data_IF_572386952232
#
_entry.id   IF_572386952232
#
_cell.length_a   1.000
_cell.length_b   1.000
_cell.length_c   1.000
_cell.angle_alpha   90.00
_cell.angle_beta   90.00
_cell.angle_gamma   90.00
#
_symmetry.space_group_name_H-M   'P 1'
#
loop_
_entity.id
_entity.type
_entity.pdbx_description
1 polymer ?
#
# COMPACT_ATOMS: atom_id res chain seq x y z
N UNK A 1 -11.74 -16.72 11.17
CA UNK A 1 -11.55 -15.98 9.67
C UNK A 1 -10.71 -17.05 9.26
N UNK A 2 -10.69 -17.69 8.03
CA UNK A 2 -10.02 -18.56 7.31
C UNK A 2 -8.57 -17.34 6.74
N UNK A 3 -7.35 -18.37 6.59
CA UNK A 3 -5.83 -17.79 6.09
C UNK A 3 -6.67 -17.28 5.03
N UNK A 4 -7.31 -17.47 4.07
CA UNK A 4 -7.85 -16.82 2.61
C UNK A 4 -8.47 -15.86 2.83
N UNK A 5 -9.57 -15.99 4.03
CA UNK A 5 -10.65 -14.75 3.93
C UNK A 5 -9.47 -13.44 4.72
N UNK A 6 -8.61 -13.67 5.23
CA UNK A 6 -7.72 -12.73 5.88
C UNK A 6 -6.91 -11.81 4.82
N UNK A 7 -6.56 -12.63 3.94
CA UNK A 7 -5.68 -11.91 3.21
C UNK A 7 -6.95 -11.25 1.96
N UNK A 8 -8.07 -12.08 1.52
CA UNK A 8 -9.27 -11.40 0.44
C UNK A 8 -9.10 -9.84 2.03
N UNK A 9 -9.35 -9.49 2.89
CA UNK A 9 -10.11 -8.70 3.62
C UNK A 9 -8.54 -7.90 3.16
N UNK A 10 -7.60 -7.75 3.92
CA UNK A 10 -6.15 -7.02 3.37
C UNK A 10 -6.11 -6.53 2.38
N UNK A 11 -6.44 -7.15 1.41
CA UNK A 11 -6.27 -6.93 -0.37
C UNK A 11 -7.46 -5.79 -0.46
N UNK A 12 -8.32 -5.56 -0.08
CA UNK A 12 -9.65 -4.89 0.00
C UNK A 12 -9.06 -3.84 0.57
N UNK A 13 -8.48 -3.71 2.28
CA UNK A 13 -8.18 -2.60 3.09
C UNK A 13 -7.28 -1.96 1.88
N UNK A 14 -6.00 -2.21 1.40
CA UNK A 14 -5.68 -1.76 1.03
C UNK A 14 -5.62 -1.11 -0.51
N UNK A 15 -6.85 -1.72 -1.33
CA UNK A 15 -7.36 -1.29 -2.29
C UNK A 15 -7.75 0.11 -2.05
N UNK A 16 -8.80 -0.02 -0.61
CA UNK A 16 -9.42 1.35 -0.07
C UNK A 16 -8.55 2.72 0.20
N UNK A 17 -7.53 2.17 0.52
CA UNK A 17 -6.48 3.17 1.32
C UNK A 17 -6.10 3.46 -0.23
N UNK A 18 -5.53 3.04 -1.38
CA UNK A 18 -5.13 3.63 -2.24
C UNK A 18 -5.65 3.75 -3.69
N UNK A 19 -6.54 4.44 -3.66
CA UNK A 19 -7.66 4.08 -4.44
C UNK A 19 -7.23 4.70 -6.04
N UNK A 20 -7.32 3.70 -7.10
CA UNK A 20 -7.39 3.96 -8.73
C UNK A 20 -9.01 5.39 -8.77
N UNK A 21 -8.22 6.09 -9.85
CA UNK A 21 -8.84 7.10 -10.53
C UNK A 21 -10.39 6.54 -11.64
N UNK A 22 -9.98 5.16 -11.91
CA UNK A 22 -10.53 4.38 -12.26
C UNK A 22 -10.70 3.00 -12.25
N UNK A 23 -11.99 2.51 -12.02
CA UNK A 23 -12.07 1.00 -11.71
C UNK A 23 -13.38 0.42 -12.68
N UNK A 24 -12.81 -0.85 -13.23
CA UNK A 24 -13.37 -1.54 -14.21
C UNK A 24 -13.88 -2.79 -13.84
N UNK A 25 -15.02 -3.51 -13.45
CA UNK A 25 -15.07 -4.87 -12.96
C UNK A 25 -15.55 -5.42 -14.09
N UNK A 26 -15.01 -6.75 -14.12
CA UNK A 26 -14.77 -7.53 -15.16
C UNK A 26 -15.13 -9.06 -14.53
N UNK A 27 -16.29 -9.81 -14.61
CA UNK A 27 -16.44 -11.01 -13.76
C UNK A 27 -15.50 -11.75 -12.79
N UNK A 28 -16.03 -10.68 -11.66
CA UNK A 28 -14.98 -10.67 -10.03
C UNK A 28 -13.69 -10.01 -10.29
N UNK A 29 -13.20 -9.87 -11.26
CA UNK A 29 -12.04 -8.68 -11.47
C UNK A 29 -12.08 -6.78 -11.10
N UNK A 30 -11.45 -6.89 -10.76
CA UNK A 30 -11.68 -5.17 -11.17
C UNK A 30 -9.98 -4.80 -11.34
N UNK A 31 -10.15 -3.83 -12.85
CA UNK A 31 -9.21 -3.55 -13.41
C UNK A 31 -9.09 -1.80 -13.14
N UNK A 32 -7.72 -1.77 -12.65
CA UNK A 32 -7.12 -0.32 -11.49
C UNK A 32 -6.93 0.14 -12.55
N UNK A 33 -6.91 1.44 -12.76
CA UNK A 33 -5.98 2.58 -13.22
C UNK A 33 -5.92 4.08 -12.67
N UNK A 34 -4.49 4.38 -12.93
CA UNK A 34 -4.45 5.54 -12.16
C UNK A 34 -3.27 6.66 -13.01
N UNK A 35 -3.19 6.74 -14.37
CA UNK A 35 -1.95 7.49 -14.83
C UNK A 35 -0.79 6.32 -14.68
N UNK A 36 -0.62 5.25 -14.51
CA UNK A 36 0.07 4.63 -14.36
C UNK A 36 1.63 4.71 -13.45
N UNK A 37 1.15 5.77 -12.38
CA UNK A 37 2.22 6.36 -11.14
C UNK A 37 2.90 5.25 -10.21
N UNK A 38 1.88 4.29 -9.69
CA UNK A 38 2.15 3.38 -9.03
C UNK A 38 1.45 1.64 -9.65
N UNK A 39 2.34 0.93 -9.64
CA UNK A 39 1.80 -0.36 -9.85
C UNK A 39 0.70 -0.93 -9.17
N UNK A 40 0.45 -0.11 -7.76
CA UNK A 40 -0.95 -1.01 -7.03
C UNK A 40 -2.13 0.17 -7.31
N UNK A 41 -2.10 1.15 -8.11
CA UNK A 41 -2.95 1.64 -8.58
C UNK A 41 -3.28 1.86 -10.17
N UNK A 42 -2.42 0.85 -10.43
CA UNK A 42 -2.44 0.25 -12.09
C UNK A 42 -1.94 -1.06 -12.31
N UNK A 43 -3.28 -1.96 -11.44
CA UNK A 43 -3.00 -3.60 -11.60
C UNK A 43 -4.42 -3.52 -11.21
N UNK A 44 -4.61 -5.22 -12.00
CA UNK A 44 -6.10 -5.74 -11.79
C UNK A 44 -5.82 -6.87 -10.41
N UNK A 45 -6.94 -6.49 -10.22
CA UNK A 45 -7.06 -7.61 -8.61
C UNK A 45 -7.90 -8.55 -9.04
N UNK A 46 -7.52 -9.66 -9.10
CA UNK A 46 -8.36 -10.79 -9.29
C UNK A 46 -8.83 -11.40 -8.33
N UNK A 47 -10.28 -10.66 -8.21
CA UNK A 47 -10.46 -11.23 -6.50
C UNK A 47 -11.30 -12.27 -6.17
N UNK A 48 -11.64 -12.64 -7.80
CA UNK A 48 -12.96 -14.06 -7.50
C UNK A 48 -12.65 -14.52 -9.27
N UNK A 49 -13.10 -15.93 -9.36
CA UNK A 49 -12.88 -16.48 -10.73
C UNK A 49 -13.64 -15.84 -11.78
N UNK A 50 -14.78 -15.59 -11.11
CA UNK A 50 -16.29 -15.12 -11.85
C UNK A 50 -16.76 -16.43 -12.99
N UNK A 51 -18.06 -16.13 -13.59
CA UNK A 51 -18.55 -17.79 -14.35
C UNK A 51 -18.94 -17.16 -15.38
N UNK A 52 -18.72 -16.31 -15.77
CA UNK A 52 -19.69 -15.92 -17.54
C UNK A 52 -18.34 -15.70 -18.42
N UNK A 53 -17.01 -15.51 -17.98
CA UNK A 53 -16.04 -15.49 -18.90
C UNK A 53 -15.06 -16.04 -19.15
N UNK A 54 -14.57 -16.89 -20.24
CA UNK A 54 -13.08 -17.64 -20.39
C UNK A 54 -12.45 -16.81 -19.14
N UNK A 55 -11.10 -17.15 -19.52
CA UNK A 55 -9.98 -17.03 -18.95
C UNK A 55 -9.07 -16.02 -20.51
N UNK A 56 -9.72 -16.27 -21.48
CA UNK A 56 -8.66 -15.45 -22.25
C UNK A 56 -9.43 -14.58 -22.83
N UNK A 57 -10.74 -14.54 -22.56
CA UNK A 57 -11.62 -13.28 -22.68
C UNK A 57 -11.84 -12.51 -21.57
N UNK A 58 -11.17 -12.78 -20.74
CA UNK A 58 -10.87 -11.32 -19.58
C UNK A 58 -9.34 -11.07 -20.16
N UNK A 59 -8.45 -11.88 -20.48
CA UNK A 59 -7.20 -11.25 -20.21
C UNK A 59 -7.60 -10.43 -21.66
N UNK A 60 -8.29 -10.66 -22.76
CA UNK A 60 -8.60 -9.62 -23.77
C UNK A 60 -9.00 -8.31 -23.43
N UNK A 61 -9.63 -8.37 -22.59
CA UNK A 61 -10.42 -7.16 -21.92
C UNK A 61 -9.48 -6.31 -21.22
N UNK A 62 -9.04 -7.11 -20.24
CA UNK A 62 -7.60 -6.57 -19.54
C UNK A 62 -6.85 -5.84 -21.08
N UNK A 63 -6.35 -6.42 -21.45
CA UNK A 63 -5.23 -5.97 -22.35
C UNK A 63 -5.23 -4.82 -22.99
N UNK A 64 -7.04 -4.94 -23.86
CA UNK A 64 -7.55 -3.40 -24.25
C UNK A 64 -8.02 -2.53 -23.16
N UNK A 65 -8.41 -2.78 -22.26
CA UNK A 65 -8.06 -1.45 -21.06
C UNK A 65 -7.31 -1.02 -20.84
N UNK A 66 -5.97 -1.86 -20.29
CA UNK A 66 -4.61 -0.89 -20.24
C UNK A 66 -3.99 -0.07 -21.31
N UNK A 67 -4.40 -0.63 -22.88
CA UNK A 67 -3.71 -0.55 -24.06
C UNK A 67 -4.14 0.62 -24.74
N UNK A 68 -5.44 0.91 -24.12
CA UNK A 68 -6.30 2.37 -24.42
C UNK A 68 -5.72 3.40 -23.82
N UNK A 69 -4.67 3.17 -22.78
CA UNK A 69 -4.18 3.93 -21.68
C UNK A 69 -3.05 4.29 -21.63
N UNK A 70 -2.26 3.60 -22.55
CA UNK A 70 -0.90 3.41 -22.92
C UNK A 70 -0.45 3.05 -21.39
N UNK A 71 -1.03 1.93 -20.87
CA UNK A 71 -0.57 1.49 -19.56
C UNK A 71 -0.13 -0.08 -19.96
N UNK A 72 1.15 -0.91 -19.49
CA UNK A 72 1.24 -2.20 -19.58
C UNK A 72 0.57 -2.60 -18.49
N UNK A 73 -0.72 -3.80 -19.40
CA UNK A 73 -1.35 -4.97 -18.15
C UNK A 73 -0.68 -5.45 -17.45
N UNK A 74 -1.16 -5.23 -16.10
CA UNK A 74 -0.62 -5.63 -14.60
C UNK A 74 -1.37 -6.11 -13.82
N UNK A 75 -0.75 -7.31 -13.10
CA UNK A 75 -1.70 -8.21 -12.67
C UNK A 75 -1.06 -8.24 -10.90
N UNK A 76 -1.86 -8.07 -9.97
CA UNK A 76 -1.75 -8.19 -8.75
C UNK A 76 -1.81 -9.52 -7.87
N UNK A 77 -1.03 -10.25 -7.93
CA UNK A 77 -0.99 -12.21 -7.64
C UNK A 77 -0.62 -12.37 -6.44
N UNK A 78 -1.62 -12.29 -5.90
CA UNK A 78 -1.74 -12.75 -3.77
C UNK A 78 -1.63 -13.83 -3.97
N UNK A 79 -1.92 -15.25 -2.95
CA UNK A 79 -2.44 -16.50 -2.33
C UNK A 79 -3.64 -16.20 -2.72
N UNK A 80 -4.52 -15.30 -2.50
CA UNK A 80 -6.08 -15.51 -2.64
C UNK A 80 -6.45 -15.28 -4.14
N UNK A 81 -5.70 -14.99 -4.96
CA UNK A 81 -5.69 -13.93 -6.24
C UNK A 81 -6.94 -15.65 -7.40
N UNK A 82 -7.83 -15.28 -8.18
CA UNK A 82 -8.26 -16.30 -8.58
C UNK A 82 -8.75 -15.79 -9.96
N UNK A 83 -8.25 -17.01 -10.88
CA UNK A 83 -8.46 -18.57 -10.47
C UNK A 83 -6.91 -18.98 -10.39
N UNK A 84 -6.87 -20.06 -9.19
CA UNK A 84 -5.63 -20.20 -8.45
C UNK A 84 -4.29 -20.68 -9.44
N UNK A 85 -4.74 -20.85 -10.95
CA UNK A 85 -3.60 -21.09 -11.45
C UNK A 85 -3.53 -19.71 -12.49
N UNK A 86 -4.04 -18.96 -12.08
CA UNK A 86 -3.98 -17.35 -12.91
C UNK A 86 -2.23 -17.22 -12.94
N UNK A 87 -1.48 -17.11 -12.27
CA UNK A 87 -0.14 -16.93 -12.17
C UNK A 87 0.41 -17.71 -13.17
N UNK A 88 0.34 -18.71 -13.56
CA UNK A 88 1.25 -19.86 -14.35
C UNK A 88 1.08 -19.56 -15.70
N UNK A 89 -1.11 -19.20 -15.75
CA UNK A 89 -1.68 -19.01 -17.11
C UNK A 89 -0.80 -17.68 -17.57
N UNK A 90 -0.40 -16.62 -17.25
CA UNK A 90 0.03 -15.08 -17.41
C UNK A 90 1.58 -15.14 -17.47
N UNK A 91 2.31 -16.27 -17.12
CA UNK A 91 4.15 -17.03 -17.06
C UNK A 91 3.65 -17.21 -18.68
N UNK A 92 2.92 -18.19 -19.08
CA UNK A 92 3.17 -18.49 -20.39
C UNK A 92 2.53 -17.68 -21.34
N UNK A 93 1.60 -16.61 -21.04
CA UNK A 93 1.41 -15.54 -21.76
C UNK A 93 2.53 -14.41 -22.04
N UNK A 94 4.06 -14.80 -21.61
CA UNK A 94 5.01 -13.91 -21.73
C UNK A 94 4.71 -12.74 -20.27
N UNK A 95 3.91 -12.97 -19.45
CA UNK A 95 3.80 -11.82 -18.08
C UNK A 95 5.35 -12.00 -17.10
N UNK A 96 5.71 -11.50 -16.84
CA UNK A 96 6.91 -11.33 -16.23
C UNK A 96 6.57 -11.10 -14.35
N UNK A 97 7.62 -11.86 -13.59
CA UNK A 97 7.68 -11.31 -12.35
C UNK A 97 8.03 -9.81 -12.34
N UNK A 98 7.32 -9.32 -10.62
CA UNK A 98 7.87 -7.86 -10.79
C UNK A 98 7.86 -7.72 -9.37
N UNK A 99 8.40 -6.97 -8.39
CA UNK A 99 8.04 -6.07 -7.51
C UNK A 99 8.26 -7.00 -6.32
N UNK A 100 8.27 -8.25 -5.82
CA UNK A 100 8.16 -8.95 -4.69
C UNK A 100 7.81 -8.51 -3.30
N UNK A 101 6.09 -8.42 -2.57
CA UNK A 101 6.34 -7.82 -1.80
C UNK A 101 5.57 -8.26 -0.50
N UNK A 102 6.16 -8.36 0.61
CA UNK A 102 5.94 -9.10 1.89
C UNK A 102 4.49 -7.58 2.06
N UNK A 103 3.00 -8.28 2.66
CA UNK A 103 2.17 -8.48 3.74
C UNK A 103 3.05 -8.70 5.08
N UNK A 104 2.65 -7.66 5.93
CA UNK A 104 3.41 -7.88 7.43
C UNK A 104 2.20 -7.23 8.45
N UNK A 105 1.78 -8.09 9.22
CA UNK A 105 0.72 -7.54 10.54
C UNK A 105 1.33 -7.31 11.80
N UNK A 106 0.59 -6.80 12.35
CA UNK A 106 0.83 -7.25 14.06
C UNK A 106 -0.13 -6.83 15.08
N UNK A 107 -0.30 -6.97 15.98
CA UNK A 107 -1.35 -6.59 17.24
C UNK A 107 -0.79 -5.27 17.45
N UNK A 108 -2.03 -4.53 17.67
CA UNK A 108 -1.82 -3.04 17.63
C UNK A 108 -1.02 -2.12 19.13
N UNK A 109 -1.08 -3.39 19.83
CA UNK A 109 -0.68 -3.34 21.28
C UNK A 109 0.42 -3.63 21.23
N UNK A 110 1.13 -4.50 20.60
CA UNK A 110 2.46 -5.06 20.35
C UNK A 110 3.48 -3.95 20.06
N UNK A 111 2.99 -2.99 18.49
CA UNK A 111 2.92 -2.25 18.35
C UNK A 111 3.33 -0.66 19.12
N UNK A 112 2.50 -0.38 19.92
CA UNK A 112 2.05 0.82 20.58
C UNK A 112 3.68 0.28 21.93
N UNK A 113 3.52 -0.67 22.53
CA UNK A 113 4.62 -1.37 23.77
C UNK A 113 5.72 -1.32 23.42
N UNK A 114 6.52 -1.70 21.85
CA UNK A 114 7.50 -1.91 21.07
C UNK A 114 8.05 0.03 20.20
N UNK A 115 7.23 0.63 20.36
CA UNK A 115 7.37 1.58 19.25
C UNK A 115 7.66 2.68 20.69
N UNK A 116 8.57 2.97 20.80
CA UNK A 116 9.59 4.24 21.80
C UNK A 116 9.60 5.58 20.73
N UNK A 117 9.35 6.59 21.67
CA UNK A 117 9.83 8.18 20.98
C UNK A 117 10.77 8.86 21.65
N UNK A 118 11.31 9.34 20.35
CA UNK A 118 12.19 9.97 21.10
C UNK A 118 11.81 11.67 21.04
N UNK A 119 11.82 11.81 22.57
CA UNK A 119 11.80 13.61 22.70
C UNK A 119 11.69 14.68 21.99
N UNK A 120 13.11 14.47 20.97
CA UNK A 120 13.41 15.69 20.71
C UNK A 120 12.41 15.31 19.01
N UNK A 121 11.94 14.65 18.94
CA UNK A 121 11.22 14.90 17.80
C UNK A 121 9.04 15.66 17.84
N UNK A 122 8.90 16.16 17.51
CA UNK A 122 7.62 17.00 17.38
C UNK A 122 6.92 15.87 16.59
N UNK A 123 5.55 15.18 16.58
CA UNK A 123 4.64 14.75 15.88
C UNK A 123 3.30 15.03 15.73
N UNK A 124 2.81 15.75 14.84
CA UNK A 124 1.59 16.10 14.21
C UNK A 124 0.63 15.53 13.29
N UNK A 125 -0.21 15.08 13.48
CA UNK A 125 -1.67 14.21 12.75
C UNK A 125 -2.28 14.93 12.75
N UNK A 126 -3.21 15.27 11.13
CA UNK A 126 -4.28 15.51 10.34
C UNK A 126 -4.71 14.94 9.45
N UNK A 127 -6.36 14.81 9.83
CA UNK A 127 -7.36 14.12 8.64
C UNK A 127 -6.81 15.09 7.02
N UNK A 128 -5.88 15.65 6.95
CA UNK A 128 -5.93 16.59 5.27
C UNK A 128 -3.60 16.28 5.31
N UNK A 129 -3.27 16.27 4.18
CA UNK A 129 -1.69 16.52 4.10
C UNK A 129 -1.85 17.86 3.87
N UNK A 130 -0.86 18.39 4.10
CA UNK A 130 -0.04 20.08 3.65
C UNK A 130 0.79 19.93 2.94
N UNK A 131 1.36 21.03 1.91
CA UNK A 131 2.41 20.77 1.14
C UNK A 131 3.36 20.50 1.34
N UNK A 132 4.24 21.01 2.95
CA UNK A 132 4.92 20.15 3.61
C UNK A 132 5.18 18.91 4.02
N UNK A 133 4.30 18.41 3.78
CA UNK A 133 3.68 16.54 4.18
C UNK A 133 3.96 16.04 2.79
N UNK A 134 3.27 16.93 1.44
CA UNK A 134 3.32 16.06 0.05
C UNK A 134 4.56 16.69 -0.03
N UNK A 135 5.47 17.44 0.35
CA UNK A 135 6.97 17.42 -0.68
C UNK A 135 7.86 16.32 0.31
N UNK A 136 7.79 16.30 1.53
CA UNK A 136 8.50 15.52 2.02
C UNK A 136 8.35 13.74 1.62
N UNK A 137 6.86 13.44 1.14
CA UNK A 137 6.62 12.49 0.46
C UNK A 137 7.03 12.27 -0.98
N UNK A 138 6.63 13.13 -1.51
CA UNK A 138 7.41 13.60 -3.00
C UNK A 138 8.84 13.32 -3.44
N UNK A 139 9.83 13.63 -2.40
CA UNK A 139 10.84 13.73 -2.70
C UNK A 139 11.40 12.05 -1.65
N UNK A 140 11.11 11.22 -0.98
CA UNK A 140 11.12 9.83 -0.13
C UNK A 140 10.62 9.15 -1.36
N UNK A 141 9.85 9.00 -2.03
CA UNK A 141 9.23 8.15 -2.69
C UNK A 141 9.52 8.28 -4.24
N UNK A 142 10.46 9.10 -4.41
CA UNK A 142 11.20 9.88 -5.72
C UNK A 142 9.91 10.45 -6.75
N UNK A 143 9.15 11.06 -6.49
CA UNK A 143 7.92 11.35 -7.45
C UNK A 143 8.02 11.98 -8.52
N UNK A 144 8.08 12.01 -10.03
CA UNK A 144 8.22 12.77 -10.57
C UNK A 144 7.69 14.11 -11.25
N UNK A 145 7.85 14.90 -10.88
CA UNK A 145 6.94 16.35 -11.16
C UNK A 145 5.73 16.13 -11.89
N UNK A 146 5.87 15.96 -13.07
CA UNK A 146 4.84 15.43 -14.14
C UNK A 146 3.58 14.54 -13.81
N UNK A 147 4.24 12.87 -12.66
CA UNK A 147 3.45 12.11 -12.11
C UNK A 147 2.57 13.15 -10.59
N UNK A 148 3.62 14.14 -9.89
CA UNK A 148 2.89 14.46 -8.59
C UNK A 148 1.16 14.87 -8.36
N UNK A 149 0.81 15.58 -9.62
CA UNK A 149 -0.56 15.39 -9.48
C UNK A 149 -1.51 14.26 -9.16
N UNK A 150 -1.38 13.77 -9.86
CA UNK A 150 -1.84 12.01 -10.08
C UNK A 150 -1.47 11.59 -8.85
N UNK A 151 -0.47 11.34 -8.00
CA UNK A 151 -0.09 10.88 -6.75
C UNK A 151 -0.57 12.07 -5.79
N UNK A 152 -1.00 12.84 -5.37
CA UNK A 152 -1.99 13.83 -5.27
C UNK A 152 -3.25 13.51 -5.11
N UNK A 153 -3.68 13.02 -5.94
CA UNK A 153 -5.26 12.43 -6.54
C UNK A 153 -5.47 11.16 -5.95
N UNK A 154 -4.47 10.42 -5.57
CA UNK A 154 -4.61 9.08 -4.99
C UNK A 154 -4.84 8.98 -3.28
N UNK A 155 -4.41 10.00 -2.64
CA UNK A 155 -4.27 10.99 -1.52
C UNK A 155 -5.41 11.45 -1.51
N UNK A 156 -6.04 12.58 -2.11
CA UNK A 156 -7.37 12.85 -1.91
C UNK A 156 -8.75 12.17 -1.98
N UNK A 157 -8.53 10.78 -2.68
CA UNK A 157 -9.71 9.98 -2.60
C UNK A 157 -9.55 9.10 -2.19
N UNK A 158 -8.73 8.93 -1.61
CA UNK A 158 -9.05 8.18 0.13
C UNK A 158 -9.96 7.62 0.74
N UNK A 159 -10.88 6.68 0.74
CA UNK A 159 -13.11 6.75 1.52
C UNK A 159 -12.48 6.70 2.62
N UNK A 160 -11.74 5.39 3.09
CA UNK A 160 -11.30 5.18 4.44
C UNK A 160 -11.13 6.64 5.33
N UNK A 161 -11.06 5.94 7.14
CA UNK A 161 -10.19 7.43 7.57
C UNK A 161 -9.03 7.86 7.81
N UNK A 162 -8.58 8.76 6.94
CA UNK A 162 -7.05 8.83 6.89
C UNK A 162 -6.44 9.66 7.98
N UNK A 163 -5.36 9.37 8.14
CA UNK A 163 -4.50 10.39 9.20
C UNK A 163 -3.20 10.55 8.75
N UNK A 164 -2.83 11.68 8.19
CA UNK A 164 -1.41 12.30 7.77
C UNK A 164 -0.67 12.65 8.46
N UNK A 165 0.49 11.69 8.79
CA UNK A 165 1.34 12.31 10.44
C UNK A 165 2.91 13.04 9.42
N UNK A 166 3.11 13.79 10.52
CA UNK A 166 4.71 14.52 10.22
C UNK A 166 5.38 14.41 11.37
N UNK A 167 6.92 13.93 11.21
CA UNK A 167 7.42 14.03 12.05
C UNK A 167 8.24 15.74 12.43
N UNK A 168 8.58 16.35 12.99
CA UNK A 168 9.50 17.39 13.11
C UNK A 168 10.80 17.13 14.32
N UNK A 169 11.73 17.83 13.56
CA UNK A 169 12.76 18.03 14.09
C UNK A 169 12.94 19.66 14.61
N UNK A 170 12.62 20.02 15.83
CA UNK A 170 12.56 21.64 15.76
C UNK A 170 11.37 22.15 14.70
N UNK A 171 11.81 22.91 13.86
CA UNK A 171 10.54 23.37 12.63
C UNK A 171 10.59 22.60 11.45
N UNK A 172 11.82 21.76 11.14
CA UNK A 172 11.97 20.87 10.10
C UNK A 172 11.64 19.89 10.23
N UNK A 173 10.39 19.44 8.58
CA UNK A 173 9.78 18.30 8.95
C UNK A 173 10.56 17.21 8.30
N UNK A 174 11.30 16.10 9.22
CA UNK A 174 11.94 14.98 8.65
C UNK A 174 11.46 13.62 8.37
N UNK A 175 10.22 13.60 8.61
CA UNK A 175 9.66 12.27 7.94
C UNK A 175 7.78 12.68 8.20
N UNK A 176 7.25 11.85 6.96
CA UNK A 176 5.85 11.64 7.11
C UNK A 176 5.46 10.36 7.16
N UNK A 177 4.28 10.38 6.75
CA UNK A 177 3.56 8.49 6.63
C UNK A 177 1.95 8.98 7.20
N UNK A 178 1.41 8.14 6.35
CA UNK A 178 -0.40 7.79 6.32
C UNK A 178 -0.71 6.70 6.84
N UNK A 179 -1.75 6.70 8.04
CA UNK A 179 -2.32 5.74 8.74
C UNK A 179 -3.56 5.56 8.03
N UNK A 180 -4.32 4.33 7.38
CA UNK A 180 -5.57 4.41 7.00
C UNK A 180 -6.33 3.39 7.75
N UNK A 181 -7.54 3.73 8.77
CA UNK A 181 -8.32 2.81 9.34
C UNK A 181 -9.84 2.68 8.64
N UNK A 182 -10.09 0.89 8.71
CA UNK A 182 -10.71 0.93 8.42
C UNK A 182 -11.01 -1.15 9.07
N UNK A 183 -12.57 -1.13 9.14
CA UNK A 183 -13.07 -2.25 10.30
C UNK A 183 -12.00 -2.85 10.81
N UNK A 184 -11.36 -2.06 12.04
CA UNK A 184 -10.64 -2.41 13.21
C UNK A 184 -9.27 -2.59 13.39
N UNK A 185 -9.02 -2.07 11.28
CA UNK A 185 -7.60 -2.16 11.01
C UNK A 185 -7.05 -0.76 10.76
N UNK A 186 -5.59 -0.69 11.27
CA UNK A 186 -5.35 -0.09 11.07
C UNK A 186 -3.60 -0.03 9.30
N UNK A 187 -4.13 0.18 8.36
CA UNK A 187 -3.10 0.32 8.01
C UNK A 187 -1.66 1.37 7.66
N UNK A 188 -0.51 1.42 7.51
CA UNK A 188 0.31 1.93 7.40
C UNK A 188 1.10 2.28 5.87
N UNK A 189 1.28 3.54 5.39
CA UNK A 189 1.46 3.59 4.10
C UNK A 189 2.35 4.95 4.09
N UNK A 190 2.99 5.06 3.05
CA UNK A 190 4.19 6.30 2.49
C UNK A 190 5.03 6.79 3.91
N UNK A 191 5.89 5.65 4.69
CA UNK A 191 6.28 5.83 5.63
C UNK A 191 7.61 6.27 5.01
N UNK A 192 7.62 7.87 5.16
CA UNK A 192 8.88 8.18 4.29
C UNK A 192 9.73 9.03 5.81
N UNK A 193 11.26 8.88 5.87
CA UNK A 193 12.12 9.44 6.10
C UNK A 193 13.31 9.92 5.36
N UNK A 194 13.91 11.36 5.51
CA UNK A 194 14.73 12.51 4.61
C UNK A 194 16.16 11.62 5.35
N UNK A 195 16.51 11.08 4.31
CA UNK A 195 17.85 10.48 4.29
C UNK A 195 18.89 11.25 5.33
N UNK A 196 18.90 12.34 5.03
CA UNK A 196 19.79 12.84 6.94
C UNK A 196 19.49 12.39 8.15
N UNK A 197 18.06 12.17 8.37
CA UNK A 197 17.44 11.99 9.34
C UNK A 197 17.09 10.42 9.64
N UNK A 198 17.58 9.91 8.65
CA UNK A 198 17.45 8.23 9.09
C UNK A 198 18.46 7.78 10.08
N UNK A 199 18.20 6.27 10.79
CA UNK A 199 18.63 5.35 11.82
C UNK A 199 18.47 6.32 13.23
N UNK A 200 18.04 7.43 13.52
CA UNK A 200 17.50 8.20 14.35
C UNK A 200 15.92 8.27 14.58
N UNK A 201 15.17 7.49 14.89
CA UNK A 201 14.36 7.19 15.35
C UNK A 201 12.91 7.53 14.77
N UNK A 202 12.94 8.48 13.84
CA UNK A 202 12.13 9.39 13.15
C UNK A 202 10.77 8.62 12.73
N UNK A 203 11.07 7.39 11.76
CA UNK A 203 10.38 6.36 11.71
C UNK A 203 9.79 5.40 12.48
N UNK A 204 10.13 5.63 14.01
CA UNK A 204 9.42 4.47 15.14
C UNK A 204 8.40 5.54 15.36
N UNK A 205 8.70 7.06 15.50
CA UNK A 205 8.12 7.70 16.87
C UNK A 205 6.79 8.40 15.31
N UNK A 206 7.27 8.31 13.89
CA UNK A 206 5.91 7.89 13.24
C UNK A 206 4.74 7.23 13.12
N UNK A 207 5.49 5.60 13.38
CA UNK A 207 4.68 4.61 13.45
C UNK A 207 4.00 4.84 15.05
N UNK A 208 4.78 4.99 15.82
CA UNK A 208 4.05 5.17 17.56
C UNK A 208 2.71 5.97 17.04
N UNK A 209 3.34 7.37 16.73
CA UNK A 209 1.83 8.15 16.79
C UNK A 209 0.80 8.00 15.99
N UNK A 210 0.68 6.88 14.68
CA UNK A 210 0.15 6.45 13.54
C UNK A 210 -0.82 5.68 14.56
N UNK A 211 -0.06 4.75 15.32
CA UNK A 211 -0.82 3.71 15.97
C UNK A 211 -1.58 4.31 17.64
N UNK A 212 -1.07 4.89 17.79
CA UNK A 212 -2.00 5.62 18.93
C UNK A 212 -2.86 6.82 18.28
N UNK A 213 -3.17 7.27 17.07
CA UNK A 213 -4.24 7.44 16.78
C UNK A 213 -5.28 6.26 15.70
N UNK A 214 -4.96 5.46 15.80
CA UNK A 214 -5.16 4.10 15.13
C UNK A 214 -6.10 3.66 16.02
N UNK A 215 -5.37 3.62 17.40
CA UNK A 215 -5.90 3.38 18.89
C UNK A 215 -7.71 3.92 19.13
N UNK A 216 -7.77 5.43 19.08
CA UNK A 216 -8.50 6.13 19.07
C UNK A 216 -9.69 6.36 18.12
N UNK A 217 -9.27 5.50 17.07
CA UNK A 217 -9.86 5.20 16.42
C UNK A 217 -10.50 3.75 15.68
N UNK A 218 -10.03 2.90 16.83
CA UNK A 218 -10.88 1.51 17.18
C UNK A 218 -9.64 0.28 16.40
N UNK A 219 -9.04 0.77 15.91
CA UNK A 219 -7.99 -0.17 15.08
C UNK A 219 -7.61 -0.91 16.66
N UNK A 220 -7.42 -2.40 16.19
CA UNK A 220 -6.65 -3.10 17.25
C UNK A 220 -5.76 -4.55 16.48
N UNK A 221 -5.41 -3.73 15.17
CA UNK A 221 -4.71 -4.66 14.64
C UNK A 221 -3.87 -3.66 13.23
N UNK A 222 -2.37 -3.50 12.86
CA UNK A 222 -1.91 -3.12 11.98
C UNK A 222 -1.69 -4.02 11.18
N UNK A 223 -1.42 -3.28 10.05
CA UNK A 223 -0.78 -3.67 8.47
C UNK A 223 0.23 -3.22 7.80
N UNK A 224 1.05 -3.58 7.15
CA UNK A 224 1.67 -2.83 5.84
C UNK A 224 2.42 -3.65 5.03
N UNK A 225 2.87 -3.10 3.87
CA UNK A 225 2.98 -3.67 2.36
C UNK A 225 4.48 -2.79 2.78
N UNK A 226 6.03 -4.34 2.65
CA UNK A 226 6.99 -4.23 2.24
C UNK A 226 7.97 -4.66 1.35
N UNK A 227 8.36 -3.88 0.06
CA UNK A 227 9.33 -4.91 -0.94
C UNK A 227 10.44 -5.74 -0.06
N UNK A 228 10.26 -6.82 -0.47
CA UNK A 228 10.85 -8.15 0.21
C UNK A 228 12.77 -8.18 -0.02
N UNK A 229 12.92 -7.14 -0.75
CA UNK A 229 14.36 -6.85 -0.69
C UNK A 229 14.47 -5.58 -0.19
N UNK A 230 13.45 -5.15 0.75
CA UNK A 230 14.25 -3.69 1.89
C UNK A 230 14.67 -4.12 3.17
N UNK A 231 15.38 -4.97 3.21
CA UNK A 231 16.74 -5.11 4.67
C UNK A 231 16.40 -4.33 5.33
N UNK A 232 16.68 -3.00 5.45
CA UNK A 232 16.22 -1.95 6.73
C UNK A 232 14.58 -1.63 7.09
N UNK A 233 14.05 -1.71 5.91
CA UNK A 233 12.32 -1.69 6.51
C UNK A 233 11.85 -2.93 7.28
N UNK A 234 12.26 -4.16 6.88
CA UNK A 234 11.85 -5.39 7.63
C UNK A 234 12.62 -5.82 8.65
N UNK A 235 14.37 -4.73 9.20
CA UNK A 235 14.80 -5.07 10.63
C UNK A 235 13.84 -4.20 11.20
N UNK A 236 13.17 -2.94 10.70
CA UNK A 236 12.48 -1.90 11.81
C UNK A 236 11.67 -2.82 11.85
N UNK A 237 10.36 -3.19 11.13
CA UNK A 237 9.19 -3.72 11.41
C UNK A 237 9.36 -5.21 12.62
N UNK A 238 10.26 -5.91 12.12
CA UNK A 238 10.34 -6.79 13.35
C UNK A 238 10.35 -6.28 14.06
N UNK A 239 11.75 -5.77 14.41
CA UNK A 239 11.49 -4.64 16.19
C UNK A 239 10.36 -4.59 16.58
N UNK A 240 9.35 -3.61 15.89
CA UNK A 240 8.42 -3.28 16.90
C UNK A 240 6.47 -4.65 16.05
N UNK A 241 7.61 -6.05 16.10
CA UNK A 241 6.06 -7.20 15.81
C UNK A 241 5.86 -7.30 15.21
N UNK A 242 5.91 -6.55 13.75
CA UNK A 242 5.66 -7.28 13.04
C UNK A 242 5.99 -8.46 12.12
N UNK A 243 5.17 -9.74 11.49
CA UNK A 243 5.41 -10.48 11.00
C UNK A 243 5.13 -10.80 9.70
N UNK A 244 5.56 -11.68 8.66
CA UNK A 244 5.29 -11.51 7.30
C UNK A 244 3.78 -12.69 7.20
N UNK A 245 2.87 -12.36 6.93
CA UNK A 245 1.64 -13.10 6.61
C UNK A 245 1.68 -13.67 5.21
N UNK A 246 2.03 -13.15 4.38
CA UNK A 246 2.59 -13.56 3.07
C UNK A 246 2.89 -12.71 1.97
N UNK A 247 3.16 -13.28 0.44
CA UNK A 247 4.36 -12.32 -0.57
C UNK A 247 2.93 -12.53 -1.15
N UNK A 248 3.01 -11.21 -2.38
CA UNK A 248 2.35 -10.82 -3.30
C UNK A 248 3.57 -10.44 -4.29
N UNK A 249 3.09 -10.49 -5.73
CA UNK A 249 3.90 -9.51 -6.86
C UNK A 249 3.27 -9.45 -7.91
N UNK A 250 3.78 -9.09 -8.79
CA UNK A 250 2.67 -8.39 -10.07
C UNK A 250 3.66 -9.10 -11.45
N UNK A 251 2.39 -9.52 -11.70
CA UNK A 251 2.97 -10.12 -13.44
C UNK A 251 2.12 -8.37 -14.15
N UNK A 252 3.68 -8.51 -15.09
CA UNK A 252 3.18 -7.39 -16.12
C UNK A 252 3.79 -7.77 -17.46
N UNK A 253 3.16 -7.25 -18.73
CA UNK A 253 3.80 -7.70 -20.20
C UNK A 253 4.15 -6.13 -20.26
N UNK A 254 5.33 -6.58 -20.51
CA UNK A 254 6.53 -5.38 -21.20
C UNK A 254 6.19 -5.48 -23.08
#
# INVERSE_FOLDING_TARGET
MTQVQLIQLLEELTANAWPAEVVQHVDGWRLRFNGNVTRRANSVYASQAGENLLLEEKLTIVEEFYRRRNCPPRFHICPAAQPAHLDEFLAGRGYRPDACTAIQLAPLETVLARAQTNPNYTVAIGDMFDSSWFEVFCYGEHVKPDTAEARRGILQRIGPRAGFATVYLGHQPVAVGLGVVERGWLGLFSLVTQPEYRRQGAATALIHVLACWGQTHQANQVYLQVMADNAPALALYARLGFETLYHYHYRELT
#
